data_IF_805590853250
#
_entry.id   IF_805590853250
#
_cell.length_a   1.000
_cell.length_b   1.000
_cell.length_c   1.000
_cell.angle_alpha   90.00
_cell.angle_beta   90.00
_cell.angle_gamma   90.00
#
_symmetry.space_group_name_H-M   'P 1'
#
loop_
_entity.id
_entity.type
_entity.pdbx_description
1 polymer ?
#
# COMPACT_ATOMS: atom_id res chain seq x y z
N UNK A 1 -4.93 3.40 -60.00
CA UNK A 1 -5.57 4.00 -59.26
C UNK A 1 -4.83 3.71 -57.57
N UNK A 2 -4.07 4.22 -57.05
CA UNK A 2 -3.70 4.22 -55.70
C UNK A 2 -4.23 4.98 -54.99
N UNK A 3 -4.80 4.40 -53.71
CA UNK A 3 -4.83 5.43 -52.72
C UNK A 3 -4.52 5.25 -51.28
N UNK A 4 -4.64 5.63 -51.13
CA UNK A 4 -2.95 6.03 -49.50
C UNK A 4 -3.98 5.56 -48.71
N UNK A 5 -3.29 4.88 -47.62
CA UNK A 5 -3.48 4.35 -46.42
C UNK A 5 -3.16 5.77 -45.28
N UNK A 6 -4.21 6.48 -44.87
CA UNK A 6 -3.58 7.55 -43.67
C UNK A 6 -3.32 6.30 -42.53
N UNK A 7 -2.10 6.39 -42.06
CA UNK A 7 -2.03 6.55 -40.75
C UNK A 7 -1.70 7.57 -39.89
N UNK A 8 -3.08 7.70 -39.36
CA UNK A 8 -3.33 8.02 -37.97
C UNK A 8 -1.99 8.48 -37.16
N UNK A 9 -1.32 9.82 -37.04
CA UNK A 9 0.02 9.91 -35.98
C UNK A 9 -0.98 10.26 -34.65
N UNK A 10 -0.55 9.34 -33.95
CA UNK A 10 -0.74 9.21 -32.61
C UNK A 10 -0.21 10.72 -31.92
N UNK A 11 -1.05 11.48 -31.79
CA UNK A 11 -0.56 12.97 -31.01
C UNK A 11 0.16 12.60 -29.72
N UNK A 12 1.69 13.52 -30.35
CA UNK A 12 2.51 13.49 -28.95
C UNK A 12 1.79 14.18 -28.16
N UNK A 13 1.63 13.30 -26.91
CA UNK A 13 0.68 13.37 -25.35
C UNK A 13 1.79 14.49 -24.53
N UNK A 14 0.83 15.35 -24.24
CA UNK A 14 2.03 15.96 -22.57
C UNK A 14 2.72 14.88 -22.21
N UNK A 15 3.96 15.65 -21.92
CA UNK A 15 4.85 15.08 -21.27
C UNK A 15 4.22 14.42 -19.99
N UNK A 16 4.55 12.96 -19.62
CA UNK A 16 3.77 12.79 -18.87
C UNK A 16 5.00 12.56 -17.33
N UNK A 17 4.97 13.65 -16.43
CA UNK A 17 5.95 13.93 -15.62
C UNK A 17 6.69 13.28 -14.79
N UNK A 18 5.07 12.02 -14.50
CA UNK A 18 5.37 11.25 -13.33
C UNK A 18 6.65 9.76 -14.41
N UNK A 19 6.66 9.85 -15.49
CA UNK A 19 7.50 8.95 -15.74
C UNK A 19 8.58 9.07 -16.41
N UNK A 20 9.14 10.53 -16.18
CA UNK A 20 10.40 11.16 -15.87
C UNK A 20 11.29 10.65 -14.42
N UNK A 21 12.83 10.25 -15.08
CA UNK A 21 13.33 9.61 -14.22
C UNK A 21 13.82 10.38 -12.98
N UNK A 22 13.71 11.85 -13.52
CA UNK A 22 14.47 12.93 -12.40
C UNK A 22 12.84 12.91 -11.05
N UNK A 23 11.99 12.61 -11.50
CA UNK A 23 10.94 12.62 -10.40
C UNK A 23 10.41 11.35 -9.98
N UNK A 24 11.29 10.31 -10.34
CA UNK A 24 10.88 8.73 -9.77
C UNK A 24 11.73 8.91 -9.16
N UNK A 25 12.64 9.59 -8.89
CA UNK A 25 14.15 9.31 -7.66
C UNK A 25 13.70 10.36 -6.23
N UNK A 26 13.04 11.46 -6.48
CA UNK A 26 13.07 12.58 -5.76
C UNK A 26 12.65 11.73 -4.57
N UNK A 27 12.91 12.52 -3.49
CA UNK A 27 13.23 12.02 -2.49
C UNK A 27 12.94 13.25 -1.43
N UNK A 28 11.89 12.92 -0.32
CA UNK A 28 11.78 14.45 0.95
C UNK A 28 12.81 14.68 1.37
N UNK A 29 13.99 16.28 0.78
CA UNK A 29 15.04 16.82 1.42
C UNK A 29 14.96 16.69 3.04
N UNK A 30 15.75 16.37 3.15
CA UNK A 30 15.97 16.78 5.01
C UNK A 30 15.25 15.56 6.20
N UNK A 31 14.56 14.78 5.58
CA UNK A 31 13.88 13.93 6.50
C UNK A 31 14.67 13.24 7.12
N UNK A 32 14.76 13.15 8.44
CA UNK A 32 15.58 12.11 8.88
C UNK A 32 14.57 10.90 9.89
N UNK A 33 14.19 9.86 8.96
CA UNK A 33 12.96 8.95 8.92
C UNK A 33 13.72 8.37 10.55
N UNK A 34 14.61 7.92 11.19
CA UNK A 34 15.15 7.60 12.95
C UNK A 34 14.15 8.20 13.46
N UNK A 35 14.22 9.33 13.18
CA UNK A 35 13.78 10.17 14.53
C UNK A 35 12.11 10.39 14.57
N UNK A 36 11.64 10.44 13.05
CA UNK A 36 9.94 10.09 13.17
C UNK A 36 9.83 9.10 13.72
N UNK A 37 10.35 7.47 14.01
CA UNK A 37 10.07 6.38 13.80
C UNK A 37 10.50 6.21 15.60
N UNK A 38 10.88 6.53 16.32
CA UNK A 38 11.76 7.13 17.37
C UNK A 38 10.29 7.20 18.32
N UNK A 39 10.02 6.01 19.57
CA UNK A 39 9.02 5.76 20.61
C UNK A 39 8.85 6.91 21.40
N UNK A 40 8.11 7.64 21.68
CA UNK A 40 7.90 9.00 22.00
C UNK A 40 8.18 8.59 23.53
N UNK A 41 9.31 9.00 24.78
CA UNK A 41 9.13 8.66 26.21
C UNK A 41 7.46 8.81 26.63
N UNK A 42 7.40 7.68 27.03
CA UNK A 42 5.97 7.59 28.31
C UNK A 42 4.80 6.90 27.18
N UNK A 43 5.51 6.96 26.18
CA UNK A 43 4.38 6.36 24.99
C UNK A 43 4.37 4.51 25.36
N UNK A 44 3.34 3.91 25.59
CA UNK A 44 3.21 2.47 25.47
C UNK A 44 3.51 2.03 23.92
N UNK A 45 4.81 0.82 23.98
CA UNK A 45 5.27 0.81 22.72
C UNK A 45 3.78 -0.31 21.60
N UNK A 46 2.88 -0.80 22.02
CA UNK A 46 1.94 -1.21 21.53
C UNK A 46 0.95 -0.45 21.10
N UNK A 47 0.73 1.01 21.20
CA UNK A 47 0.33 1.78 21.18
C UNK A 47 1.00 2.37 19.93
N UNK A 48 2.27 2.82 19.77
CA UNK A 48 3.20 3.25 19.12
C UNK A 48 3.11 2.55 18.22
N UNK A 49 3.54 1.25 18.14
CA UNK A 49 3.29 0.13 16.63
C UNK A 49 1.90 -0.15 16.33
N UNK A 50 0.74 0.50 16.81
CA UNK A 50 -0.53 -0.06 16.40
C UNK A 50 -0.98 1.52 15.55
N UNK A 51 -0.56 2.59 16.22
CA UNK A 51 -0.59 3.89 15.41
C UNK A 51 -0.33 3.89 14.20
N UNK A 52 1.19 3.58 14.08
CA UNK A 52 1.79 3.10 13.43
C UNK A 52 1.73 2.28 11.69
N UNK A 53 1.11 1.47 12.59
CA UNK A 53 0.31 0.01 11.44
C UNK A 53 -1.00 0.62 10.58
N UNK A 54 -1.65 1.42 11.32
CA UNK A 54 -3.08 1.58 11.16
C UNK A 54 -2.90 3.17 10.07
N UNK A 55 -2.01 4.16 10.32
CA UNK A 55 -1.25 5.02 9.27
C UNK A 55 -0.78 4.61 8.15
N UNK A 56 -0.41 3.19 8.32
CA UNK A 56 0.16 2.97 7.36
C UNK A 56 -0.79 2.07 6.10
N UNK A 57 -0.95 1.20 6.97
CA UNK A 57 -2.73 0.82 6.07
C UNK A 57 -3.44 1.94 5.13
N UNK A 58 -3.66 2.73 5.94
CA UNK A 58 -4.28 3.96 5.03
C UNK A 58 -3.92 4.45 3.85
N UNK A 59 -2.57 4.76 4.36
CA UNK A 59 -1.95 5.36 3.02
C UNK A 59 -1.80 4.24 1.75
N UNK A 60 -1.55 3.20 2.17
CA UNK A 60 -1.50 2.02 1.09
C UNK A 60 -2.64 1.70 0.46
N UNK A 61 -3.83 1.82 1.20
CA UNK A 61 -5.49 1.66 0.33
C UNK A 61 -4.86 2.79 -0.49
N UNK A 62 -4.66 4.33 -0.13
CA UNK A 62 -4.99 5.14 -0.54
C UNK A 62 -4.13 5.06 -1.97
N UNK A 63 -2.99 4.83 -1.75
CA UNK A 63 -1.67 4.76 -2.82
C UNK A 63 -2.45 3.90 -3.83
N UNK A 64 -2.81 2.42 -3.66
CA UNK A 64 -2.96 1.26 -3.93
C UNK A 64 -4.79 1.78 -4.52
N UNK A 65 -5.52 2.86 -4.64
CA UNK A 65 -6.70 2.99 -5.23
C UNK A 65 -5.77 3.78 -6.53
N UNK A 66 -4.80 4.83 -6.17
CA UNK A 66 -4.52 5.49 -7.11
C UNK A 66 -3.89 4.69 -8.56
N UNK A 67 -3.49 3.50 -8.23
CA UNK A 67 -2.60 2.66 -9.07
C UNK A 67 -3.58 1.18 -9.76
N UNK A 68 -5.09 1.38 -8.97
CA UNK A 68 -5.87 0.20 -9.02
C UNK A 68 -5.88 -0.18 -10.79
N UNK A 69 -6.29 0.91 -11.15
CA UNK A 69 -7.15 1.14 -12.35
C UNK A 69 -6.00 0.55 -13.81
N UNK A 70 -4.58 0.47 -13.61
CA UNK A 70 -3.34 0.03 -14.40
C UNK A 70 -3.02 -1.69 -13.61
N UNK A 71 -3.33 -2.15 -12.80
CA UNK A 71 -2.83 -3.33 -12.72
C UNK A 71 -4.80 -4.08 -12.98
N UNK A 72 -4.72 -4.99 -14.12
CA UNK A 72 -5.62 -5.58 -14.24
C UNK A 72 -5.52 -7.38 -14.29
N UNK A 73 -6.12 -8.11 -14.54
CA UNK A 73 -5.55 -9.31 -14.56
C UNK A 73 -5.24 -10.18 -15.94
N UNK A 74 -5.84 -9.34 -16.58
CA UNK A 74 -5.60 -9.39 -18.06
C UNK A 74 -4.39 -8.79 -18.74
N UNK A 75 -3.40 -7.67 -18.22
CA UNK A 75 -2.37 -7.69 -18.07
C UNK A 75 -1.26 -8.18 -17.83
N UNK A 76 -0.24 -9.00 -19.11
CA UNK A 76 0.50 -9.67 -18.69
C UNK A 76 1.56 -9.62 -17.78
N UNK A 77 1.74 -8.09 -17.30
CA UNK A 77 2.42 -7.76 -15.86
C UNK A 77 2.01 -8.28 -14.48
N UNK A 78 0.73 -8.05 -14.73
CA UNK A 78 -0.52 -8.47 -13.24
C UNK A 78 -1.14 -9.56 -13.17
N UNK A 79 -0.48 -10.79 -14.31
CA UNK A 79 -1.48 -12.18 -14.12
C UNK A 79 -0.43 -12.85 -13.20
N UNK A 80 0.33 -12.68 -12.35
CA UNK A 80 1.06 -12.99 -11.00
C UNK A 80 1.79 -12.19 -10.57
N UNK A 81 1.24 -12.14 -9.46
CA UNK A 81 2.03 -11.56 -8.20
C UNK A 81 3.67 -11.68 -8.02
N UNK A 82 4.02 -10.84 -8.85
CA UNK A 82 5.64 -10.45 -8.73
C UNK A 82 6.48 -9.41 -8.26
N UNK A 83 7.19 -9.04 -7.68
CA UNK A 83 8.01 -8.21 -7.42
C UNK A 83 9.36 -7.80 -7.93
N UNK A 84 10.18 -7.01 -7.54
CA UNK A 84 11.48 -6.72 -7.72
C UNK A 84 12.42 -7.91 -7.93
N UNK A 85 13.67 -8.02 -8.84
CA UNK A 85 14.06 -9.27 -8.50
C UNK A 85 14.13 -10.29 -9.26
N UNK A 86 12.55 -10.38 -9.69
CA UNK A 86 11.78 -12.00 -10.39
C UNK A 86 11.38 -12.38 -9.12
N UNK A 87 10.94 -12.15 -8.32
CA UNK A 87 9.95 -13.10 -6.96
C UNK A 87 8.59 -12.79 -7.37
N UNK A 88 8.14 -14.57 -7.12
CA UNK A 88 6.68 -14.63 -7.23
C UNK A 88 6.42 -14.65 -5.36
N UNK A 89 5.37 -14.14 -5.50
CA UNK A 89 5.00 -14.24 -4.36
C UNK A 89 3.44 -15.14 -4.43
N UNK A 90 3.00 -15.91 -2.92
CA UNK A 90 2.10 -16.47 -3.25
C UNK A 90 0.84 -16.43 -1.94
N UNK A 91 -0.30 -16.32 -2.04
CA UNK A 91 -1.13 -16.37 -0.94
C UNK A 91 -1.27 -17.44 0.17
N UNK A 92 -1.24 -17.40 1.18
CA UNK A 92 -1.67 -18.54 2.09
C UNK A 92 -3.45 -18.19 2.76
N UNK A 93 -4.07 -19.36 2.70
CA UNK A 93 -4.90 -18.82 3.40
C UNK A 93 -5.49 -19.34 4.87
N UNK A 94 -6.02 -19.05 5.59
CA UNK A 94 -6.55 -19.54 7.45
C UNK A 94 -6.42 -21.02 7.06
N UNK A 95 -6.42 -21.17 6.45
CA UNK A 95 -6.23 -23.41 6.45
C UNK A 95 -5.09 -23.45 5.78
N UNK A 96 -4.03 -22.45 5.49
CA UNK A 96 -2.16 -22.98 5.09
C UNK A 96 -2.39 -23.32 3.99
N UNK A 97 -3.51 -22.83 3.02
CA UNK A 97 -3.59 -23.51 1.20
C UNK A 97 -2.81 -22.53 0.78
N UNK A 98 -1.97 -23.26 -0.14
CA UNK A 98 -1.21 -22.08 -0.92
C UNK A 98 -1.86 -21.61 -1.97
N UNK A 99 -1.93 -20.81 -2.46
CA UNK A 99 -2.71 -19.97 -3.58
C UNK A 99 -1.72 -19.14 -4.63
N UNK A 100 -1.67 -19.20 -6.29
CA UNK A 100 -1.11 -18.23 -6.33
C UNK A 100 -2.37 -17.73 -7.31
N UNK A 101 -2.06 -16.36 -7.55
CA UNK A 101 -3.49 -15.40 -7.95
C UNK A 101 -2.47 -14.21 -8.57
N UNK A 102 -3.48 -13.57 -9.66
CA UNK A 102 -2.79 -12.02 -9.75
C UNK A 102 -2.91 -11.15 -9.03
N UNK A 103 -1.90 -10.78 -9.63
CA UNK A 103 -1.63 -8.88 -8.60
C UNK A 103 -3.01 -8.80 -8.38
N UNK A 104 -3.32 -7.78 -8.60
CA UNK A 104 -5.28 -7.28 -8.22
C UNK A 104 -5.84 -8.01 -7.09
N UNK A 105 -5.77 -9.17 -7.96
CA UNK A 105 -6.49 -10.33 -6.56
C UNK A 105 -5.84 -10.54 -5.45
N UNK A 106 -4.39 -10.89 -5.25
CA UNK A 106 -3.05 -10.87 -4.15
C UNK A 106 -3.41 -10.12 -3.29
N UNK A 107 -3.61 -8.53 -4.09
CA UNK A 107 -4.08 -6.90 -3.03
C UNK A 107 -5.37 -7.01 -2.02
N UNK A 108 -5.97 -7.51 -3.11
CA UNK A 108 -7.84 -7.54 -2.91
C UNK A 108 -7.53 -8.29 -1.58
N UNK A 109 -6.85 -9.95 -1.37
CA UNK A 109 -6.71 -10.90 -0.23
C UNK A 109 -5.59 -9.91 0.63
N UNK A 110 -4.95 -9.74 0.85
CA UNK A 110 -3.89 -8.32 1.84
C UNK A 110 -4.38 -7.55 2.02
N UNK A 111 -5.43 -6.50 1.41
CA UNK A 111 -6.38 -5.18 2.50
C UNK A 111 -7.46 -5.77 2.87
N UNK A 112 -8.30 -7.00 2.23
CA UNK A 112 -9.36 -7.39 3.26
C UNK A 112 -8.45 -8.44 4.22
N UNK A 113 -7.92 -9.25 4.43
CA UNK A 113 -7.06 -9.77 5.39
C UNK A 113 -6.45 -8.76 6.92
N UNK A 114 -5.63 -7.50 6.21
CA UNK A 114 -5.80 -6.56 7.54
C UNK A 114 -6.67 -5.88 7.82
N UNK A 115 -7.72 -5.75 6.94
CA UNK A 115 -8.88 -4.84 7.19
C UNK A 115 -9.59 -5.63 8.36
N UNK A 116 -9.26 -7.06 7.90
CA UNK A 116 -10.02 -7.81 9.21
C UNK A 116 -9.47 -7.82 10.54
N UNK A 117 -8.24 -7.60 10.64
CA UNK A 117 -7.10 -7.79 11.39
C UNK A 117 -6.86 -6.61 12.35
N UNK A 118 -7.16 -4.76 11.61
CA UNK A 118 -7.24 -3.66 12.65
C UNK A 118 -8.54 -3.47 13.01
N UNK A 119 -9.49 -4.19 13.09
CA UNK A 119 -11.01 -3.94 13.12
C UNK A 119 -11.11 -5.30 13.68
N UNK A 120 -10.24 -6.41 14.35
CA UNK A 120 -10.92 -6.98 15.61
C UNK A 120 -10.08 -6.67 17.02
N UNK A 121 -11.22 -6.18 17.44
CA UNK A 121 -11.19 -5.56 18.93
C UNK A 121 -10.10 -6.87 20.04
N UNK A 122 -9.65 -7.66 19.36
CA UNK A 122 -8.62 -8.93 20.32
C UNK A 122 -7.26 -8.76 19.83
N UNK A 123 -6.94 -7.86 18.70
CA UNK A 123 -5.87 -7.65 18.51
C UNK A 123 -5.57 -6.08 18.27
N UNK A 124 -6.70 -5.06 18.22
CA UNK A 124 -6.57 -3.54 18.15
C UNK A 124 -7.88 -3.20 19.47
N UNK A 125 -7.68 -3.54 20.67
CA UNK A 125 -8.61 -2.89 21.14
C UNK A 125 -8.95 -1.29 21.21
N UNK A 126 -10.15 -1.19 21.17
CA UNK A 126 -10.67 0.32 21.39
C UNK A 126 -11.65 0.76 22.54
N UNK A 127 -11.86 -0.14 23.01
CA UNK A 127 -11.96 0.19 24.53
C UNK A 127 -11.19 0.69 25.36
N UNK A 128 -11.47 1.92 26.28
CA UNK A 128 -10.88 2.12 27.60
C UNK A 128 -10.53 1.27 28.47
N UNK A 129 -9.64 1.18 29.07
CA UNK A 129 -9.21 0.54 30.14
C UNK A 129 -9.11 -1.40 29.61
N UNK A 130 -8.87 -1.79 28.12
CA UNK A 130 -8.70 -2.96 28.02
C UNK A 130 -7.44 -2.28 27.07
N UNK A 131 -7.50 -1.03 26.48
CA UNK A 131 -6.12 -0.38 26.37
C UNK A 131 -5.46 0.61 27.29
N UNK A 132 -4.22 -0.03 27.74
CA UNK A 132 -3.57 0.56 27.79
C UNK A 132 -2.92 1.83 26.90
N UNK A 133 -3.61 1.47 25.76
CA UNK A 133 -2.78 2.20 24.59
C UNK A 133 -3.67 3.88 24.38
N UNK A 134 -4.49 4.23 25.02
CA UNK A 134 -5.36 5.01 24.63
C UNK A 134 -5.74 6.31 25.47
N UNK A 135 -5.21 6.28 26.83
CA UNK A 135 -5.39 7.33 27.54
C UNK A 135 -4.32 8.45 27.52
N UNK A 136 -3.51 8.86 26.90
CA UNK A 136 -2.95 9.91 26.76
C UNK A 136 -3.04 11.32 25.89
N UNK A 137 -3.62 10.56 24.63
CA UNK A 137 -3.85 11.89 23.22
C UNK A 137 -4.69 12.95 23.62
N UNK A 138 -5.52 12.82 24.81
CA UNK A 138 -6.51 14.48 25.06
C UNK A 138 -6.81 14.66 26.21
N UNK A 139 -5.75 14.76 26.88
CA UNK A 139 -5.41 14.94 28.25
C UNK A 139 -4.25 16.48 28.49
N UNK A 140 -3.73 16.29 27.61
CA UNK A 140 -2.24 17.37 27.28
C UNK A 140 -2.55 18.27 26.73
N UNK A 141 -3.35 19.42 26.67
CA UNK A 141 -3.69 20.26 26.14
C UNK A 141 -3.95 21.52 27.29
#
# INVERSE_FOLDING_TARGET
KARRKERDGEAAGDPKLYLQEALLERKLPELDMRQLVELPHGLDYNEWLASHTLALFEHVNLLYGAVSEFCSARAPACADMSGPGGRSYAWYDERGKKSRVAAPQYVDYVMTYTQKTVNDETIFPTKYGQCECLQQLFVGL
#
